data_IF_010199921039
#
_entry.id   IF_010199921039
#
_cell.length_a   1.000
_cell.length_b   1.000
_cell.length_c   1.000
_cell.angle_alpha   90.00
_cell.angle_beta   90.00
_cell.angle_gamma   90.00
#
_symmetry.space_group_name_H-M   'P 1'
#
loop_
_entity.id
_entity.type
_entity.pdbx_description
1 polymer ?
#
# COMPACT_ATOMS: atom_id res chain seq x y z
N UNK A 1 10.34 -16.90 4.69
CA UNK A 1 9.24 -15.32 4.52
C UNK A 1 9.47 -15.54 3.04
N UNK A 2 7.80 -15.14 2.39
CA UNK A 2 7.97 -14.48 1.05
C UNK A 2 7.90 -13.20 0.85
N UNK A 3 8.98 -12.60 -0.42
CA UNK A 3 8.85 -10.93 -0.25
C UNK A 3 7.42 -11.02 -1.50
N UNK A 4 6.54 -10.18 -0.78
CA UNK A 4 5.40 -9.44 -2.08
C UNK A 4 5.75 -8.07 -2.43
N UNK A 5 5.40 -7.53 -3.58
CA UNK A 5 4.46 -6.62 -3.72
C UNK A 5 2.95 -6.16 -3.33
N UNK A 6 2.93 -4.88 -2.73
CA UNK A 6 1.45 -4.64 -2.40
C UNK A 6 1.02 -3.74 -3.60
N UNK A 7 0.16 -4.11 -4.62
CA UNK A 7 -0.59 -3.44 -5.20
C UNK A 7 -1.96 -2.86 -4.52
N UNK A 8 -1.89 -1.62 -4.70
CA UNK A 8 -2.71 -0.55 -3.63
C UNK A 8 -3.51 0.23 -4.71
N UNK A 9 -4.94 0.01 -4.60
CA UNK A 9 -6.30 0.75 -5.23
C UNK A 9 -6.98 1.48 -4.52
N UNK A 10 -7.52 2.21 -4.12
CA UNK A 10 -8.50 3.27 -3.47
C UNK A 10 -9.18 4.18 -4.36
N UNK A 11 -10.46 4.57 -3.87
CA UNK A 11 -10.80 5.76 -4.09
C UNK A 11 -10.65 7.46 -3.60
N UNK A 12 -11.41 8.11 -3.94
CA UNK A 12 -10.46 9.40 -3.33
C UNK A 12 -11.36 9.49 -1.94
N UNK A 13 -10.60 10.46 -1.52
CA UNK A 13 -10.83 10.60 0.73
C UNK A 13 -11.06 9.20 1.46
N UNK A 14 -10.15 8.51 1.14
CA UNK A 14 -9.88 7.26 1.77
C UNK A 14 -8.66 7.93 3.01
N UNK A 15 -8.87 7.30 4.14
CA UNK A 15 -8.16 7.82 5.70
C UNK A 15 -7.08 6.63 5.55
N UNK A 16 -5.54 6.93 6.19
CA UNK A 16 -4.79 6.00 6.29
C UNK A 16 -5.42 4.91 7.39
N UNK A 17 -6.16 4.93 8.16
CA UNK A 17 -6.73 3.65 8.80
C UNK A 17 -7.58 2.60 8.08
N UNK A 18 -8.09 3.50 6.86
CA UNK A 18 -9.05 2.32 6.40
C UNK A 18 -7.51 1.65 5.44
N UNK A 19 -6.85 2.39 4.70
CA UNK A 19 -5.72 1.59 3.90
C UNK A 19 -5.12 0.55 5.02
N UNK A 20 -4.68 1.42 6.10
CA UNK A 20 -4.29 0.32 6.80
C UNK A 20 -4.85 -1.00 7.42
N UNK A 21 -6.18 -0.98 7.65
CA UNK A 21 -6.75 -1.85 7.86
C UNK A 21 -7.36 -2.96 6.93
N UNK A 22 -7.10 -2.37 5.56
CA UNK A 22 -7.25 -3.41 4.24
C UNK A 22 -6.41 -4.13 3.95
N UNK A 23 -4.81 -3.51 4.16
CA UNK A 23 -3.34 -4.07 4.06
C UNK A 23 -3.78 -5.32 4.85
N UNK A 24 -3.92 -4.88 6.45
CA UNK A 24 -3.82 -6.38 7.52
C UNK A 24 -4.59 -7.39 6.92
N UNK A 25 -6.19 -6.83 6.45
CA UNK A 25 -6.49 -7.68 5.93
C UNK A 25 -6.10 -8.87 5.20
N UNK A 26 -6.04 -8.14 4.27
CA UNK A 26 -5.37 -8.72 2.87
C UNK A 26 -3.93 -9.60 3.36
N UNK A 27 -3.12 -9.22 4.51
CA UNK A 27 -1.51 -9.48 4.96
C UNK A 27 -2.19 -10.81 5.49
N UNK A 28 -3.06 -11.02 6.74
CA UNK A 28 -3.70 -11.87 7.66
C UNK A 28 -3.86 -13.20 6.82
N UNK A 29 -4.12 -13.09 5.52
CA UNK A 29 -4.31 -14.73 4.87
C UNK A 29 -3.11 -15.07 4.29
N UNK A 30 -1.92 -14.84 4.01
CA UNK A 30 -0.86 -14.97 3.76
C UNK A 30 0.35 -14.65 5.36
N UNK A 31 0.35 -15.09 5.84
CA UNK A 31 1.08 -15.22 7.28
C UNK A 31 2.64 -15.21 7.17
N UNK A 32 3.07 -15.33 6.15
CA UNK A 32 4.96 -15.70 5.94
C UNK A 32 4.86 -14.61 5.15
N UNK A 33 3.84 -13.96 4.17
CA UNK A 33 4.26 -12.53 3.63
C UNK A 33 5.07 -11.48 3.91
N UNK A 34 5.98 -10.85 3.28
CA UNK A 34 6.34 -9.53 3.84
C UNK A 34 6.30 -8.91 3.01
N UNK A 35 5.98 -7.39 3.28
CA UNK A 35 5.68 -6.80 2.04
C UNK A 35 7.01 -5.87 1.78
N UNK A 36 7.63 -6.22 0.61
CA UNK A 36 8.76 -5.79 0.04
C UNK A 36 8.66 -4.26 0.04
N UNK A 37 7.68 -3.82 -1.06
CA UNK A 37 7.32 -2.58 -1.75
C UNK A 37 5.55 -2.32 -1.76
N UNK A 38 5.41 -1.02 -1.99
CA UNK A 38 3.86 -0.59 -2.14
C UNK A 38 3.97 -0.18 -3.49
N UNK A 39 2.95 -0.43 -4.43
CA UNK A 39 2.85 -0.50 -6.18
C UNK A 39 1.30 0.24 -5.85
N UNK A 40 0.95 1.37 -6.89
CA UNK A 40 0.41 2.19 -6.70
C UNK A 40 0.28 2.85 -7.81
N UNK A 41 -0.91 4.07 -8.38
CA UNK A 41 -0.82 4.47 -9.76
C UNK A 41 -0.76 5.85 -9.05
N UNK A 42 0.28 6.43 -10.08
CA UNK A 42 0.79 7.99 -10.39
C UNK A 42 0.50 8.83 -9.55
N UNK A 43 -1.02 9.43 -9.79
CA UNK A 43 -2.18 9.85 -9.53
C UNK A 43 -2.49 9.98 -7.66
N UNK A 44 -2.41 8.46 -7.59
CA UNK A 44 -2.75 7.97 -5.77
C UNK A 44 -1.26 7.90 -5.32
N UNK A 45 -0.06 7.95 -5.86
CA UNK A 45 0.77 7.68 -5.25
C UNK A 45 1.21 9.10 -4.46
N UNK A 46 0.75 10.29 -5.22
CA UNK A 46 0.76 11.80 -4.38
C UNK A 46 -0.43 11.78 -2.97
N UNK A 47 -1.14 11.02 -2.79
CA UNK A 47 -2.21 10.77 -1.52
C UNK A 47 -1.72 10.87 0.00
N UNK A 48 -1.56 11.81 0.11
CA UNK A 48 -1.55 11.98 1.88
C UNK A 48 -1.39 10.60 2.80
N UNK A 49 -2.64 9.81 2.75
CA UNK A 49 -3.15 8.64 3.73
C UNK A 49 -1.90 8.08 3.23
N UNK A 50 -1.79 7.55 2.08
CA UNK A 50 -0.93 6.48 1.23
C UNK A 50 0.57 6.48 1.89
N UNK A 51 0.76 8.03 1.66
CA UNK A 51 2.43 8.01 1.64
C UNK A 51 2.83 8.30 3.12
N UNK A 52 2.25 8.63 4.25
CA UNK A 52 1.90 8.55 5.83
C UNK A 52 2.04 7.08 5.88
N UNK A 53 1.17 6.27 5.18
CA UNK A 53 1.21 4.54 5.70
C UNK A 53 2.68 4.41 5.47
N UNK A 54 2.95 4.36 4.33
CA UNK A 54 4.40 3.66 3.62
C UNK A 54 5.55 4.04 4.72
N UNK A 55 5.69 5.65 4.56
CA UNK A 55 6.68 6.11 5.67
C UNK A 55 7.02 5.34 7.23
N UNK A 56 5.44 5.43 7.89
CA UNK A 56 5.05 4.78 9.23
C UNK A 56 6.07 3.34 9.07
N UNK A 57 5.34 2.86 8.13
CA UNK A 57 6.02 1.02 8.02
C UNK A 57 7.34 0.74 7.52
N UNK A 58 7.76 2.15 6.93
CA UNK A 58 9.17 2.30 6.47
C UNK A 58 9.16 1.23 4.74
N UNK A 59 8.05 1.16 4.66
CA UNK A 59 7.56 0.67 2.58
C UNK A 59 8.40 1.35 2.05
N UNK A 60 8.95 1.29 0.95
CA UNK A 60 9.06 1.82 -0.40
C UNK A 60 7.67 2.30 -1.36
N UNK A 61 7.54 3.14 -1.47
CA UNK A 61 6.38 3.31 -3.12
C UNK A 61 6.65 3.72 -3.73
N UNK A 62 6.62 2.83 -5.01
CA UNK A 62 6.55 3.19 -5.95
C UNK A 62 5.31 3.47 -6.75
N UNK A 63 5.60 4.11 -8.39
CA UNK A 63 4.32 5.04 -8.82
C UNK A 63 4.32 4.36 -10.06
N UNK A 64 3.23 3.94 -11.08
CA UNK A 64 3.00 3.50 -12.00
C UNK A 64 2.26 4.25 -13.09
N UNK A 65 2.55 4.69 -14.03
CA UNK A 65 1.35 5.59 -14.74
C UNK A 65 0.53 4.88 -15.36
N UNK A 66 -0.87 5.18 -15.70
CA UNK A 66 -1.70 4.28 -16.56
C UNK A 66 -1.56 4.04 -18.04
N UNK A 67 -1.48 2.27 -18.14
CA UNK A 67 -1.78 2.92 -19.85
C UNK A 67 -2.20 2.83 -20.91
#
# INVERSE_FOLDING_TARGET
MMRVALGVGFRANVSAAQLDAAIRAALALYPDAEPAVVATLADKARARPLRTLCARRGWPLVAFDAA
#
